data_IF_649508006355
#
_entry.id   IF_649508006355
#
_cell.length_a   1.000
_cell.length_b   1.000
_cell.length_c   1.000
_cell.angle_alpha   90.00
_cell.angle_beta   90.00
_cell.angle_gamma   90.00
#
_symmetry.space_group_name_H-M   'P 1'
#
loop_
_entity.id
_entity.type
_entity.pdbx_description
1 polymer ?
#
# COMPACT_ATOMS: atom_id res chain seq x y z
N UNK A 1 14.42 -56.30 -16.37
CA UNK A 1 13.84 -55.28 -15.00
C UNK A 1 15.41 -53.82 -14.35
N UNK A 2 16.57 -54.44 -15.06
CA UNK A 2 17.54 -53.20 -14.82
C UNK A 2 17.32 -51.73 -15.63
N UNK A 3 16.73 -52.12 -17.48
CA UNK A 3 16.70 -51.10 -18.10
C UNK A 3 15.31 -50.03 -17.42
N UNK A 4 14.32 -50.98 -16.55
CA UNK A 4 13.31 -49.79 -16.13
C UNK A 4 13.56 -49.24 -15.10
N UNK A 5 14.45 -49.42 -14.30
CA UNK A 5 14.90 -48.93 -12.78
C UNK A 5 15.95 -47.63 -13.68
N UNK A 6 16.58 -48.08 -14.80
CA UNK A 6 17.73 -47.14 -15.23
C UNK A 6 17.01 -45.40 -15.95
N UNK A 7 15.84 -46.14 -16.09
CA UNK A 7 15.14 -44.75 -17.28
C UNK A 7 13.99 -44.03 -16.08
N UNK A 8 13.75 -44.78 -15.17
CA UNK A 8 13.03 -44.07 -13.74
C UNK A 8 14.00 -43.74 -13.13
N UNK A 9 15.02 -43.90 -13.36
CA UNK A 9 16.60 -42.46 -12.29
C UNK A 9 16.52 -41.67 -13.05
N UNK A 10 16.94 -41.18 -14.21
CA UNK A 10 16.96 -40.53 -15.38
C UNK A 10 15.72 -39.96 -15.58
N UNK A 11 14.18 -40.02 -15.18
CA UNK A 11 13.41 -39.30 -15.21
C UNK A 11 13.25 -38.38 -13.84
N UNK A 12 13.23 -39.01 -12.30
CA UNK A 12 13.60 -37.77 -11.62
C UNK A 12 14.61 -36.71 -11.51
N UNK A 13 15.59 -36.89 -11.95
CA UNK A 13 16.70 -36.18 -11.93
C UNK A 13 16.12 -35.07 -13.15
N UNK A 14 15.96 -35.41 -14.62
CA UNK A 14 14.60 -34.72 -15.13
C UNK A 14 14.02 -33.75 -14.39
N UNK A 15 12.79 -34.16 -13.74
CA UNK A 15 12.34 -33.46 -12.78
C UNK A 15 12.76 -32.70 -11.92
N UNK A 16 13.57 -33.31 -11.21
CA UNK A 16 14.31 -32.46 -9.89
C UNK A 16 15.30 -31.35 -10.19
N UNK A 17 15.66 -31.64 -11.87
CA UNK A 17 16.79 -30.47 -11.89
C UNK A 17 15.91 -29.43 -12.75
N UNK A 18 14.83 -29.64 -13.73
CA UNK A 18 13.97 -28.74 -14.11
C UNK A 18 13.32 -28.12 -12.74
N UNK A 19 12.66 -28.56 -12.25
CA UNK A 19 11.91 -27.88 -10.86
C UNK A 19 13.21 -26.82 -9.59
N UNK A 20 14.28 -27.04 -10.02
CA UNK A 20 15.37 -26.22 -9.26
C UNK A 20 15.75 -25.22 -10.29
N UNK A 21 15.59 -25.66 -11.48
CA UNK A 21 15.96 -24.14 -12.46
C UNK A 21 15.30 -23.35 -12.80
N UNK A 22 14.13 -23.70 -12.60
CA UNK A 22 13.05 -23.23 -12.86
C UNK A 22 12.19 -21.72 -11.49
N UNK A 23 12.60 -23.12 -10.89
CA UNK A 23 11.74 -22.14 -9.24
C UNK A 23 13.27 -21.20 -8.93
N UNK A 24 14.62 -21.65 -8.70
CA UNK A 24 15.55 -20.74 -8.84
C UNK A 24 15.45 -19.34 -9.84
N UNK A 25 15.35 -19.82 -11.09
CA UNK A 25 15.18 -18.48 -11.64
C UNK A 25 14.12 -17.60 -11.68
N UNK A 26 12.96 -18.21 -11.16
CA UNK A 26 11.24 -17.43 -10.88
C UNK A 26 12.07 -16.74 -9.44
N UNK A 27 12.60 -17.14 -8.34
CA UNK A 27 12.67 -16.92 -7.26
C UNK A 27 13.59 -15.08 -7.41
N UNK A 28 14.50 -15.23 -8.21
CA UNK A 28 15.45 -14.13 -9.05
C UNK A 28 14.38 -12.96 -9.72
N UNK A 29 13.48 -13.16 -10.06
CA UNK A 29 12.91 -12.41 -10.91
C UNK A 29 11.49 -11.98 -9.66
N UNK A 30 11.14 -11.94 -8.15
CA UNK A 30 10.65 -11.74 -7.44
C UNK A 30 11.10 -10.11 -7.44
N UNK A 31 11.66 -9.47 -7.30
CA UNK A 31 12.37 -8.34 -7.09
C UNK A 31 12.01 -7.42 -8.14
N UNK A 32 11.70 -8.11 -9.50
CA UNK A 32 11.15 -7.27 -10.59
C UNK A 32 9.95 -7.48 -10.95
N UNK A 33 9.28 -8.30 -10.40
CA UNK A 33 7.38 -8.32 -10.41
C UNK A 33 6.91 -6.94 -10.48
N UNK A 34 5.97 -6.22 -11.12
CA UNK A 34 4.92 -5.63 -10.81
C UNK A 34 4.25 -5.95 -10.10
N UNK A 35 3.25 -4.75 -9.23
CA UNK A 35 2.16 -4.63 -8.65
C UNK A 35 2.18 -6.19 -6.74
N UNK A 36 1.50 -6.54 -6.53
CA UNK A 36 1.82 -7.33 -5.52
C UNK A 36 3.06 -8.52 -6.07
N UNK A 37 3.49 -8.27 -7.15
CA UNK A 37 5.13 -9.63 -7.26
C UNK A 37 3.91 -10.32 -8.01
N UNK A 38 2.83 -10.35 -8.77
CA UNK A 38 2.50 -11.72 -9.11
C UNK A 38 2.82 -11.94 -10.81
N UNK A 39 3.39 -10.68 -11.32
CA UNK A 39 3.25 -10.70 -13.34
C UNK A 39 5.32 -9.79 -13.10
N UNK A 40 5.91 -10.43 -14.13
CA UNK A 40 7.30 -9.71 -14.18
C UNK A 40 7.38 -9.46 -16.15
N UNK A 41 8.05 -8.81 -16.12
CA UNK A 41 7.90 -8.30 -17.74
C UNK A 41 9.16 -8.95 -18.71
N UNK A 42 10.04 -9.80 -17.69
CA UNK A 42 10.71 -11.01 -18.40
C UNK A 42 10.93 -12.27 -17.02
N UNK A 43 10.05 -13.48 -17.68
CA UNK A 43 9.99 -14.66 -17.17
C UNK A 43 10.82 -15.85 -17.79
N UNK A 44 11.75 -16.16 -17.37
CA UNK A 44 12.66 -16.89 -17.28
C UNK A 44 12.49 -18.46 -17.44
N UNK A 45 11.96 -18.98 -16.24
CA UNK A 45 11.22 -20.15 -15.90
C UNK A 45 10.29 -20.48 -17.25
N UNK A 46 9.99 -19.52 -18.01
CA UNK A 46 9.24 -20.29 -19.23
C UNK A 46 9.82 -20.35 -20.76
N UNK A 47 11.12 -19.96 -20.95
CA UNK A 47 12.18 -20.44 -21.90
C UNK A 47 12.63 -21.67 -20.90
N UNK A 48 13.53 -21.41 -20.07
CA UNK A 48 13.79 -22.63 -19.11
C UNK A 48 13.11 -24.07 -19.35
N UNK A 49 11.83 -24.27 -18.74
CA UNK A 49 10.56 -25.13 -19.01
C UNK A 49 10.53 -25.71 -20.31
N UNK A 50 10.19 -24.58 -21.34
CA UNK A 50 10.10 -25.10 -22.18
C UNK A 50 11.36 -26.16 -23.28
N UNK A 51 12.24 -25.23 -22.84
CA UNK A 51 13.73 -25.51 -23.25
C UNK A 51 14.15 -27.19 -23.03
N UNK A 52 13.83 -27.67 -21.74
CA UNK A 52 13.85 -28.37 -21.02
C UNK A 52 13.05 -29.74 -21.41
N UNK A 53 11.62 -29.24 -21.55
CA UNK A 53 10.58 -30.16 -22.09
C UNK A 53 10.86 -30.86 -23.97
N UNK A 54 12.13 -29.68 -24.66
CA UNK A 54 12.40 -30.13 -25.67
C UNK A 54 13.47 -30.69 -25.79
N UNK A 55 14.78 -30.58 -24.98
CA UNK A 55 15.77 -31.29 -24.71
C UNK A 55 15.45 -32.48 -23.83
N UNK A 56 14.87 -32.36 -22.57
CA UNK A 56 14.86 -33.61 -21.88
C UNK A 56 13.68 -34.51 -22.34
N UNK A 57 12.25 -34.16 -22.93
CA UNK A 57 11.34 -34.90 -23.44
C UNK A 57 9.91 -34.43 -22.06
N UNK A 58 9.11 -34.92 -22.30
CA UNK A 58 7.73 -34.54 -21.28
C UNK A 58 8.15 -34.79 -19.99
N UNK A 59 9.10 -36.03 -19.44
CA UNK A 59 9.39 -35.78 -17.98
C UNK A 59 10.06 -34.23 -17.36
N UNK A 60 9.95 -33.41 -17.79
CA UNK A 60 10.06 -32.11 -17.60
C UNK A 60 8.89 -31.44 -17.00
N UNK A 61 7.82 -31.73 -17.31
CA UNK A 61 7.02 -30.97 -17.14
C UNK A 61 6.14 -31.22 -15.50
N UNK A 62 6.48 -32.56 -14.62
CA UNK A 62 6.38 -32.31 -13.39
C UNK A 62 7.27 -31.32 -12.61
N UNK A 63 8.67 -31.30 -13.47
CA UNK A 63 9.60 -30.23 -12.25
C UNK A 63 9.30 -28.85 -13.08
N UNK A 64 7.65 -28.28 -13.88
CA UNK A 64 7.87 -27.16 -14.42
C UNK A 64 6.54 -27.05 -13.15
N UNK A 65 5.87 -27.97 -12.91
CA UNK A 65 4.67 -27.72 -12.06
C UNK A 65 5.46 -27.88 -10.72
N UNK A 66 6.11 -28.45 -10.27
CA UNK A 66 6.68 -28.07 -8.81
C UNK A 66 7.71 -27.04 -9.00
N UNK A 67 7.77 -26.43 -9.63
CA UNK A 67 8.41 -25.30 -9.52
C UNK A 67 7.73 -23.93 -9.69
N UNK A 68 6.30 -24.21 -10.06
CA UNK A 68 5.61 -22.76 -10.26
C UNK A 68 4.52 -22.98 -9.21
N UNK A 69 3.90 -24.17 -8.22
CA UNK A 69 3.40 -24.45 -6.87
C UNK A 69 4.44 -23.71 -6.15
N UNK A 70 5.98 -23.84 -6.33
CA UNK A 70 6.36 -23.56 -4.97
C UNK A 70 6.35 -21.93 -5.20
N UNK A 71 6.63 -21.44 -6.29
CA UNK A 71 6.49 -19.85 -6.61
C UNK A 71 5.05 -19.44 -5.78
N UNK A 72 4.09 -20.29 -6.31
CA UNK A 72 2.74 -19.74 -5.93
C UNK A 72 2.53 -19.36 -4.35
N UNK A 73 3.03 -20.62 -3.83
CA UNK A 73 3.04 -20.65 -2.44
C UNK A 73 4.01 -19.60 -1.48
N UNK A 74 4.92 -19.36 -2.17
CA UNK A 74 5.42 -18.01 -1.43
C UNK A 74 4.86 -16.61 -1.89
N UNK A 75 4.04 -16.62 -2.96
CA UNK A 75 3.28 -14.98 -3.04
C UNK A 75 2.09 -15.29 -2.66
N UNK A 76 1.12 -16.17 -2.82
CA UNK A 76 -0.02 -15.70 -2.45
C UNK A 76 -0.38 -16.11 -0.93
N UNK A 77 -1.06 -15.08 -0.30
CA UNK A 77 -1.27 -15.28 1.26
C UNK A 77 -2.24 -16.61 1.31
N UNK A 78 -2.33 -17.66 2.33
CA UNK A 78 -3.02 -18.79 2.46
C UNK A 78 -4.51 -18.35 2.72
N UNK A 79 -5.00 -19.52 2.07
CA UNK A 79 -6.59 -19.03 2.41
C UNK A 79 -7.52 -20.16 2.67
N UNK A 80 -8.80 -19.78 3.40
CA UNK A 80 -9.21 -20.85 3.90
C UNK A 80 -10.61 -21.57 3.04
N UNK A 81 -10.79 -20.33 2.33
CA UNK A 81 -11.65 -21.07 1.23
C UNK A 81 -11.44 -22.52 0.01
N UNK A 82 -12.03 -23.77 0.20
CA UNK A 82 -11.70 -24.73 -0.43
C UNK A 82 -11.92 -24.04 -2.12
N UNK A 83 -12.70 -23.55 -2.47
CA UNK A 83 -12.16 -22.82 -3.99
C UNK A 83 -11.55 -22.23 -4.21
N UNK A 84 -10.79 -21.32 -3.65
CA UNK A 84 -9.44 -20.67 -3.67
C UNK A 84 -8.40 -21.57 -3.29
N UNK A 85 -8.07 -22.35 -2.51
CA UNK A 85 -7.02 -24.01 -2.17
C UNK A 85 -7.14 -24.50 -3.77
N UNK A 86 -8.25 -24.90 -4.48
CA UNK A 86 -8.59 -25.55 -5.65
C UNK A 86 -7.55 -24.82 -6.88
N UNK A 87 -7.97 -23.30 -7.06
CA UNK A 87 -7.30 -22.82 -7.87
C UNK A 87 -5.83 -22.60 -7.45
N UNK A 88 -5.36 -22.12 -6.50
CA UNK A 88 -4.07 -22.20 -6.20
C UNK A 88 -3.24 -24.06 -6.72
N UNK A 89 -3.87 -24.77 -6.81
CA UNK A 89 -3.09 -25.97 -7.35
C UNK A 89 -3.44 -26.30 -8.69
N UNK A 90 -4.30 -25.62 -9.32
CA UNK A 90 -4.22 -25.61 -10.64
C UNK A 90 -4.05 -24.42 -11.50
N UNK A 91 -3.62 -23.34 -10.88
CA UNK A 91 -2.97 -22.55 -11.10
C UNK A 91 -1.44 -22.70 -12.05
N UNK A 92 -0.85 -23.25 -11.53
CA UNK A 92 0.69 -23.78 -11.96
C UNK A 92 0.68 -24.94 -13.40
N UNK A 93 -0.74 -25.49 -13.54
CA UNK A 93 -0.75 -26.39 -15.00
C UNK A 93 -0.69 -24.99 -16.40
N UNK A 94 -1.13 -23.65 -15.94
CA UNK A 94 -1.17 -22.92 -17.42
C UNK A 94 0.85 -22.83 -17.54
N UNK A 95 1.48 -22.58 -16.74
CA UNK A 95 3.15 -23.12 -17.10
C UNK A 95 3.36 -24.50 -17.39
N UNK A 96 2.82 -25.32 -16.97
CA UNK A 96 2.99 -26.99 -17.75
C UNK A 96 2.39 -26.91 -19.22
N UNK A 97 1.33 -26.01 -19.21
CA UNK A 97 0.21 -26.32 -20.43
C UNK A 97 1.32 -25.26 -21.83
N UNK A 98 1.67 -24.42 -21.14
CA UNK A 98 2.19 -23.36 -22.21
C UNK A 98 3.73 -24.35 -22.81
N UNK A 99 4.72 -24.81 -21.46
CA UNK A 99 5.78 -25.64 -22.41
C UNK A 99 5.32 -26.57 -22.85
N UNK A 100 4.25 -27.47 -22.81
CA UNK A 100 3.94 -28.55 -23.38
C UNK A 100 3.05 -27.86 -25.08
N UNK A 101 2.11 -26.95 -25.11
CA UNK A 101 1.85 -26.64 -26.62
C UNK A 101 3.26 -25.90 -27.55
N UNK A 102 3.72 -25.25 -26.79
CA UNK A 102 5.05 -24.80 -27.60
C UNK A 102 5.70 -25.64 -27.84
N UNK A 103 6.30 -26.91 -27.08
CA UNK A 103 6.87 -28.21 -27.40
C UNK A 103 6.18 -28.94 -28.33
N UNK A 104 5.65 -29.04 -28.75
CA UNK A 104 4.37 -29.77 -29.66
C UNK A 104 4.21 -28.82 -31.02
N UNK A 105 4.17 -27.19 -31.00
CA UNK A 105 4.15 -26.61 -32.10
C UNK A 105 5.13 -26.60 -32.59
N UNK A 106 6.60 -26.48 -32.10
CA UNK A 106 8.07 -26.61 -32.12
C UNK A 106 8.19 -27.46 -33.18
N UNK A 107 8.10 -28.58 -32.21
CA UNK A 107 8.09 -29.73 -32.99
C UNK A 107 7.39 -30.38 -34.38
N UNK A 108 6.45 -29.82 -34.30
CA UNK A 108 5.16 -30.16 -35.67
C UNK A 108 5.89 -28.91 -37.01
N UNK A 109 6.05 -27.65 -36.78
CA UNK A 109 5.76 -26.80 -37.49
C UNK A 109 7.42 -26.00 -37.77
N UNK A 110 8.07 -26.10 -36.60
CA UNK A 110 9.35 -25.86 -37.12
C UNK A 110 10.72 -26.80 -37.12
N UNK A 111 10.14 -28.53 -36.63
CA UNK A 111 10.93 -28.86 -36.99
C UNK A 111 12.06 -29.26 -36.60
N UNK A 112 11.75 -29.42 -34.93
CA UNK A 112 13.12 -29.57 -33.86
C UNK A 112 13.24 -31.39 -34.07
N UNK A 113 14.83 -31.30 -34.07
CA UNK A 113 15.58 -30.54 -33.97
C UNK A 113 16.48 -29.47 -34.39
N UNK A 114 15.46 -28.02 -34.38
CA UNK A 114 16.13 -27.56 -35.14
C UNK A 114 17.25 -26.51 -34.49
N UNK A 115 18.68 -26.14 -35.31
CA UNK A 115 19.82 -25.22 -35.12
C UNK A 115 19.41 -24.20 -35.17
N UNK A 116 18.41 -23.24 -35.30
CA UNK A 116 18.03 -21.99 -35.44
C UNK A 116 19.00 -20.80 -36.18
N UNK A 117 19.45 -21.66 -37.42
CA UNK A 117 20.56 -21.09 -38.43
C UNK A 117 19.87 -19.85 -39.02
N UNK A 118 18.74 -20.24 -39.77
CA UNK A 118 17.95 -19.58 -40.77
C UNK A 118 17.09 -18.25 -39.33
N UNK A 119 17.29 -17.48 -40.33
CA UNK A 119 16.04 -15.77 -39.87
C UNK A 119 14.63 -16.46 -39.60
N UNK A 120 14.38 -17.20 -40.56
CA UNK A 120 12.96 -17.67 -40.79
C UNK A 120 12.69 -18.52 -40.38
N UNK A 121 13.51 -19.80 -39.66
CA UNK A 121 13.20 -20.70 -38.38
C UNK A 121 13.49 -19.87 -37.28
N UNK A 122 14.42 -18.71 -36.76
CA UNK A 122 14.71 -18.32 -35.61
C UNK A 122 12.79 -17.59 -35.48
N UNK A 123 12.50 -16.79 -36.60
CA UNK A 123 11.53 -16.18 -36.72
C UNK A 123 10.03 -17.41 -36.56
N UNK A 124 9.79 -18.00 -36.62
CA UNK A 124 9.00 -19.37 -37.08
C UNK A 124 9.14 -20.28 -35.61
N UNK A 125 9.98 -20.25 -35.01
CA UNK A 125 10.36 -20.43 -33.36
C UNK A 125 9.32 -19.41 -32.05
N UNK A 126 10.18 -18.13 -32.40
CA UNK A 126 9.42 -17.24 -31.72
C UNK A 126 7.71 -17.43 -31.88
N UNK A 127 7.58 -16.85 -33.02
CA UNK A 127 5.95 -16.71 -33.35
C UNK A 127 4.98 -18.26 -32.69
N UNK A 128 5.50 -19.20 -32.55
CA UNK A 128 5.01 -20.39 -32.31
C UNK A 128 5.15 -20.68 -31.24
N UNK A 129 6.37 -20.56 -30.38
CA UNK A 129 6.56 -21.01 -28.91
C UNK A 129 6.39 -19.84 -27.99
N UNK A 130 6.88 -18.34 -28.67
CA UNK A 130 6.77 -17.39 -27.62
C UNK A 130 5.10 -16.72 -27.53
N UNK A 131 4.87 -15.96 -29.10
CA UNK A 131 3.29 -15.65 -28.80
C UNK A 131 2.57 -16.21 -29.02
N UNK A 132 2.19 -17.55 -29.66
CA UNK A 132 1.07 -18.64 -29.74
C UNK A 132 0.86 -19.39 -29.00
N UNK A 133 1.88 -20.24 -27.77
CA UNK A 133 1.82 -20.84 -27.56
C UNK A 133 1.84 -20.26 -25.70
N UNK A 134 2.11 -19.12 -25.33
CA UNK A 134 2.07 -18.18 -24.44
C UNK A 134 0.54 -17.74 -23.84
N UNK A 135 -0.18 -17.48 -25.38
CA UNK A 135 -1.22 -16.80 -25.02
C UNK A 135 -2.66 -17.12 -24.25
N UNK A 136 -3.00 -18.81 -24.78
CA UNK A 136 -3.76 -19.25 -24.24
C UNK A 136 -3.74 -19.41 -22.18
N UNK A 137 -2.11 -19.74 -22.19
CA UNK A 137 -1.97 -20.15 -20.85
C UNK A 137 -1.38 -18.89 -20.08
N UNK A 138 -1.59 -17.58 -20.33
CA UNK A 138 -1.22 -16.62 -20.05
C UNK A 138 -2.89 -15.65 -19.30
N UNK A 139 -3.83 -16.01 -20.41
CA UNK A 139 -5.25 -16.09 -20.29
C UNK A 139 -5.76 -16.63 -18.85
N UNK A 140 -4.85 -18.17 -18.90
CA UNK A 140 -5.38 -18.66 -17.72
C UNK A 140 -4.44 -18.45 -15.99
N UNK A 141 -3.55 -18.24 -16.22
CA UNK A 141 -2.95 -17.43 -15.09
C UNK A 141 -3.44 -16.56 -14.34
N UNK A 142 -3.90 -15.26 -15.14
CA UNK A 142 -4.42 -14.14 -14.94
C UNK A 142 -5.77 -14.33 -14.02
N UNK A 143 -6.63 -15.57 -14.92
CA UNK A 143 -7.40 -15.80 -14.44
C UNK A 143 -7.55 -16.40 -13.30
N UNK A 144 -6.94 -16.83 -12.90
CA UNK A 144 -6.25 -17.73 -11.70
C UNK A 144 -6.32 -16.68 -10.37
N UNK A 145 -5.17 -15.52 -11.05
CA UNK A 145 -5.44 -14.51 -9.45
C UNK A 145 -6.23 -13.73 -9.70
N UNK A 146 -7.22 -13.62 -10.36
CA UNK A 146 -8.16 -12.70 -10.37
C UNK A 146 -9.25 -13.61 -9.59
N UNK A 147 -9.69 -14.82 -9.89
CA UNK A 147 -10.68 -15.61 -8.77
C UNK A 147 -10.08 -15.73 -7.47
N UNK A 148 -8.96 -15.66 -7.61
CA UNK A 148 -8.05 -15.97 -5.89
C UNK A 148 -8.42 -14.45 -5.51
N UNK A 149 -8.53 -13.58 -6.21
CA UNK A 149 -8.48 -12.01 -5.48
C UNK A 149 -7.37 -11.44 -5.28
N UNK A 150 -6.38 -11.93 -5.65
CA UNK A 150 -5.11 -11.22 -5.92
C UNK A 150 -4.91 -9.83 -7.07
N UNK A 151 -5.65 -9.88 -8.02
CA UNK A 151 -5.82 -8.67 -8.61
C UNK A 151 -7.22 -7.73 -8.75
N UNK A 152 -7.19 -7.30 -9.13
CA UNK A 152 -8.52 -6.28 -9.49
C UNK A 152 -9.10 -6.50 -10.93
N UNK A 153 -10.26 -6.16 -10.68
CA UNK A 153 -10.86 -6.21 -12.42
C UNK A 153 -10.19 -5.03 -13.19
N UNK A 154 -10.10 -3.60 -12.51
CA UNK A 154 -9.40 -2.67 -13.34
C UNK A 154 -7.57 -3.22 -14.05
N UNK A 155 -6.88 -3.92 -13.01
CA UNK A 155 -5.61 -4.48 -13.70
C UNK A 155 -5.68 -5.53 -14.67
N UNK A 156 -6.21 -6.42 -15.01
CA UNK A 156 -6.65 -7.53 -15.81
C UNK A 156 -6.43 -7.46 -16.88
N UNK A 157 -6.51 -6.59 -17.62
CA UNK A 157 -5.81 -6.30 -19.21
C UNK A 157 -4.29 -5.87 -18.85
N UNK A 158 -3.69 -5.26 -18.07
CA UNK A 158 -2.50 -4.65 -17.66
C UNK A 158 -1.68 -5.88 -17.30
N UNK A 159 -2.16 -6.67 -16.54
CA UNK A 159 -1.70 -8.17 -15.68
C UNK A 159 -0.98 -9.45 -17.03
N UNK A 160 -2.33 -8.79 -17.66
CA UNK A 160 -2.63 -10.25 -19.08
C UNK A 160 -1.41 -9.72 -19.95
N UNK A 161 -1.25 -8.71 -20.23
CA UNK A 161 0.00 -8.00 -21.16
C UNK A 161 0.84 -8.76 -20.82
N UNK A 162 1.72 -7.96 -19.87
CA UNK A 162 2.53 -7.82 -19.06
C UNK A 162 3.32 -9.82 -18.71
N UNK A 163 1.91 -10.59 -18.03
CA UNK A 163 2.00 -11.79 -18.27
C UNK A 163 2.95 -12.90 -19.39
N UNK A 164 2.00 -12.09 -20.26
CA UNK A 164 1.86 -12.18 -21.89
C UNK A 164 3.58 -12.44 -22.24
N UNK A 165 3.47 -10.68 -22.20
CA UNK A 165 4.85 -10.50 -23.16
C UNK A 165 6.17 -10.73 -22.00
N UNK A 166 6.11 -10.78 -20.68
CA UNK A 166 6.82 -11.54 -20.04
C UNK A 166 7.62 -12.84 -20.17
N UNK A 167 6.41 -14.08 -20.68
CA UNK A 167 7.02 -15.40 -21.25
C UNK A 167 7.14 -15.63 -22.05
N UNK A 168 6.81 -13.88 -23.29
CA UNK A 168 7.28 -14.01 -24.70
C UNK A 168 8.71 -14.18 -24.60
N UNK A 169 9.17 -12.65 -23.38
CA UNK A 169 11.01 -12.95 -23.55
C UNK A 169 11.60 -13.66 -22.45
N UNK A 170 11.09 -13.87 -21.90
CA UNK A 170 11.47 -15.50 -21.13
C UNK A 170 11.88 -16.81 -22.04
N UNK A 171 11.28 -16.52 -23.08
CA UNK A 171 11.27 -17.85 -23.99
C UNK A 171 12.60 -17.03 -25.10
N UNK A 172 12.33 -16.09 -25.62
CA UNK A 172 13.37 -15.08 -26.60
C UNK A 172 15.01 -15.54 -25.76
N UNK A 173 14.90 -15.38 -24.61
CA UNK A 173 15.94 -14.97 -23.88
C UNK A 173 16.05 -16.96 -23.33
N UNK A 174 15.95 -17.01 -22.87
CA UNK A 174 16.34 -18.30 -21.95
C UNK A 174 16.13 -19.27 -22.76
N UNK A 175 15.41 -19.76 -23.23
CA UNK A 175 15.42 -21.20 -24.48
C UNK A 175 16.53 -21.61 -25.36
N UNK A 176 17.25 -19.84 -26.44
CA UNK A 176 18.09 -20.31 -26.33
C UNK A 176 19.50 -20.44 -26.17
N UNK A 177 19.76 -19.99 -24.91
CA UNK A 177 20.66 -20.23 -23.53
C UNK A 177 20.71 -21.17 -22.85
N UNK A 178 19.31 -21.94 -22.76
CA UNK A 178 19.39 -23.41 -22.06
C UNK A 178 19.90 -24.51 -22.99
N UNK A 179 19.40 -24.18 -24.51
CA UNK A 179 20.03 -25.01 -25.45
C UNK A 179 21.66 -24.80 -25.34
N UNK A 180 22.56 -23.84 -25.36
CA UNK A 180 23.92 -23.37 -25.39
C UNK A 180 24.26 -24.00 -24.23
N UNK A 181 23.81 -24.28 -23.27
CA UNK A 181 24.62 -24.83 -21.84
C UNK A 181 24.26 -26.24 -21.77
N UNK A 182 22.71 -26.79 -22.03
CA UNK A 182 22.61 -28.11 -21.88
C UNK A 182 23.21 -28.99 -23.44
N UNK A 183 22.65 -28.90 -24.50
CA UNK A 183 22.86 -29.44 -25.78
C UNK A 183 23.54 -29.90 -25.76
N UNK A 184 24.79 -31.01 -25.22
CA UNK A 184 25.79 -31.43 -25.81
C UNK A 184 26.01 -32.26 -26.90
N UNK A 185 24.84 -32.21 -27.60
CA UNK A 185 25.14 -33.22 -28.74
C UNK A 185 25.37 -32.51 -30.15
N UNK A 186 25.35 -31.00 -29.93
CA UNK A 186 25.63 -29.88 -31.46
C UNK A 186 26.56 -29.34 -30.91
N UNK A 187 27.89 -29.52 -31.50
CA UNK A 187 29.13 -28.32 -31.25
C UNK A 187 29.06 -26.97 -31.66
N UNK A 188 27.49 -26.59 -32.60
CA UNK A 188 27.32 -25.35 -32.93
C UNK A 188 26.88 -24.08 -31.70
N UNK A 189 26.16 -25.05 -30.96
CA UNK A 189 25.37 -24.76 -29.57
C UNK A 189 26.56 -24.01 -28.48
N UNK A 190 27.45 -25.12 -28.20
CA UNK A 190 28.36 -24.68 -27.81
C UNK A 190 29.20 -23.37 -27.87
N UNK A 191 29.32 -23.54 -29.23
CA UNK A 191 30.31 -21.93 -30.06
C UNK A 191 29.07 -20.68 -30.15
N UNK A 192 27.85 -21.13 -30.06
CA UNK A 192 27.19 -19.96 -29.93
C UNK A 192 26.81 -19.74 -28.36
N UNK A 193 27.65 -20.34 -27.18
CA UNK A 193 26.96 -19.76 -25.63
C UNK A 193 28.40 -18.32 -25.77
N UNK A 194 29.05 -18.44 -26.21
CA UNK A 194 29.77 -16.99 -26.10
C UNK A 194 29.20 -15.70 -27.48
N UNK A 195 28.67 -16.45 -28.30
CA UNK A 195 28.40 -15.30 -29.52
C UNK A 195 26.88 -15.05 -29.27
N UNK A 196 26.10 -15.36 -28.83
CA UNK A 196 24.63 -15.30 -28.20
C UNK A 196 24.45 -15.24 -27.07
N UNK A 197 24.93 -15.95 -26.60
CA UNK A 197 24.33 -16.37 -24.41
C UNK A 197 25.54 -15.33 -23.80
N UNK A 198 26.30 -14.89 -24.03
CA UNK A 198 26.76 -13.84 -23.57
C UNK A 198 26.23 -12.72 -23.90
N UNK A 199 26.26 -12.21 -25.22
CA UNK A 199 25.74 -10.51 -25.41
C UNK A 199 24.04 -10.55 -24.57
N UNK A 200 23.05 -11.88 -24.84
CA UNK A 200 22.17 -12.15 -24.07
C UNK A 200 21.90 -11.83 -22.47
N UNK A 201 22.60 -12.45 -21.97
CA UNK A 201 22.93 -12.20 -20.69
C UNK A 201 23.58 -10.90 -20.21
N UNK A 202 24.43 -10.09 -21.02
CA UNK A 202 25.08 -8.66 -20.72
C UNK A 202 23.69 -7.80 -20.64
N UNK A 203 22.77 -7.95 -22.02
CA UNK A 203 21.48 -7.27 -22.58
C UNK A 203 20.55 -7.50 -21.17
N UNK A 204 20.39 -8.64 -20.97
CA UNK A 204 19.23 -8.95 -19.87
C UNK A 204 19.75 -8.05 -18.63
N UNK A 205 21.15 -8.47 -18.00
CA UNK A 205 21.62 -7.53 -16.90
C UNK A 205 21.49 -6.10 -16.82
N UNK A 206 21.91 -5.67 -17.94
CA UNK A 206 21.78 -4.14 -18.39
C UNK A 206 20.56 -3.31 -17.76
N UNK A 207 19.37 -4.22 -18.99
CA UNK A 207 18.16 -4.23 -18.71
C UNK A 207 17.76 -4.29 -17.26
N UNK A 208 17.56 -5.29 -16.36
CA UNK A 208 16.98 -5.20 -15.32
C UNK A 208 18.05 -4.25 -14.44
N UNK A 209 19.01 -4.08 -14.21
CA UNK A 209 19.35 -2.93 -13.41
C UNK A 209 18.94 -1.59 -13.84
N UNK A 210 18.59 -1.49 -14.89
CA UNK A 210 18.61 0.22 -15.09
C UNK A 210 16.61 -0.39 -14.50
N UNK A 211 15.90 -0.85 -15.04
CA UNK A 211 14.92 -1.30 -13.98
C UNK A 211 14.80 -1.09 -12.73
N UNK A 212 15.82 -1.73 -11.52
CA UNK A 212 15.70 -1.56 -10.74
C UNK A 212 16.11 0.00 -10.24
N UNK A 213 16.97 0.52 -10.91
CA UNK A 213 17.07 1.91 -10.63
C UNK A 213 16.06 2.66 -11.02
N UNK A 214 15.17 2.75 -11.96
CA UNK A 214 14.30 3.21 -12.18
C UNK A 214 13.15 3.21 -10.99
N UNK A 215 12.67 1.95 -10.30
CA UNK A 215 11.77 1.29 -9.48
C UNK A 215 12.62 1.97 -8.34
N UNK A 216 13.72 2.21 -7.93
CA UNK A 216 13.89 2.83 -6.46
C UNK A 216 13.77 4.09 -6.24
N UNK A 217 14.39 4.92 -7.76
CA UNK A 217 13.44 6.18 -7.91
C UNK A 217 12.38 6.43 -8.11
N UNK A 218 11.39 5.98 -8.54
CA UNK A 218 9.86 6.24 -8.84
C UNK A 218 9.43 5.37 -7.33
N UNK A 219 9.88 4.99 -6.26
CA UNK A 219 9.49 4.75 -4.75
C UNK A 219 10.21 5.55 -3.75
N UNK A 220 10.63 6.55 -4.24
CA UNK A 220 11.70 7.64 -3.31
C UNK A 220 10.91 8.46 -4.21
N UNK A 221 10.27 8.64 -5.14
CA UNK A 221 9.65 9.94 -5.29
C UNK A 221 8.27 10.14 -5.17
N UNK A 222 7.56 8.60 -4.40
CA UNK A 222 5.93 8.32 -4.02
C UNK A 222 6.20 8.34 -2.66
N UNK A 223 7.33 8.24 -1.87
CA UNK A 223 7.59 8.52 -0.50
C UNK A 223 7.50 10.20 -0.44
N UNK A 224 8.60 11.29 -1.16
CA UNK A 224 8.11 12.62 -1.16
C UNK A 224 7.08 13.21 -1.31
N UNK A 225 6.48 12.46 -2.28
CA UNK A 225 5.11 12.92 -2.55
C UNK A 225 4.47 12.96 -1.47
N UNK A 226 3.82 11.47 -0.91
CA UNK A 226 3.39 11.18 0.28
C UNK A 226 3.78 12.22 1.50
N UNK A 227 4.77 11.97 1.60
CA UNK A 227 5.36 13.07 2.52
C UNK A 227 4.98 14.63 2.57
N UNK A 228 5.21 15.40 1.31
CA UNK A 228 4.94 16.50 1.01
C UNK A 228 3.12 16.69 1.53
N UNK A 229 2.62 15.82 0.73
CA UNK A 229 1.03 15.99 0.75
C UNK A 229 0.62 15.38 2.71
N UNK A 230 1.37 14.81 3.55
CA UNK A 230 0.97 14.42 4.89
C UNK A 230 1.27 15.81 5.78
N UNK A 231 2.41 16.32 5.50
CA UNK A 231 3.18 18.17 5.75
C UNK A 231 2.21 18.89 5.59
N UNK A 232 1.96 18.86 4.16
CA UNK A 232 0.60 20.31 4.19
C UNK A 232 -0.88 20.10 4.51
N UNK A 233 -0.90 18.57 5.04
CA UNK A 233 -2.11 18.45 5.59
C UNK A 233 -2.07 18.91 7.16
N UNK A 234 -1.20 18.57 7.16
CA UNK A 234 -0.17 19.40 9.10
C UNK A 234 -0.34 20.69 9.45
N UNK A 235 0.04 21.34 8.47
CA UNK A 235 0.05 22.45 8.35
C UNK A 235 -1.08 23.17 8.61
N UNK A 236 -2.32 22.92 7.37
CA UNK A 236 -3.41 23.20 7.31
C UNK A 236 -4.70 22.83 8.67
N UNK A 237 -4.09 21.76 9.44
CA UNK A 237 -4.46 21.89 10.67
C UNK A 237 -4.37 22.55 11.48
N UNK A 238 -2.92 22.51 11.71
CA UNK A 238 -2.03 23.40 12.83
C UNK A 238 -2.64 24.82 12.85
N UNK A 239 -3.02 25.24 10.94
CA UNK A 239 -3.19 26.74 10.97
C UNK A 239 -4.63 27.20 11.34
N UNK A 240 -5.51 25.92 11.27
CA UNK A 240 -7.07 26.43 11.93
C UNK A 240 -6.98 26.11 13.34
N UNK A 241 -6.28 24.86 14.05
CA UNK A 241 -6.59 25.20 14.99
C UNK A 241 -5.44 26.70 15.94
N UNK A 242 -4.09 27.11 15.09
CA UNK A 242 -3.95 28.57 15.56
C UNK A 242 -4.89 29.27 15.72
N UNK A 243 -5.58 29.42 14.62
CA UNK A 243 -6.78 30.60 14.69
C UNK A 243 -8.10 30.72 15.90
N UNK A 244 -8.44 29.24 16.48
CA UNK A 244 -9.03 29.29 17.30
C UNK A 244 -8.30 29.67 18.52
N UNK A 245 -7.03 29.28 18.70
CA UNK A 245 -6.32 29.35 19.77
C UNK A 245 -6.30 31.15 20.20
N UNK A 246 -5.94 31.78 18.77
CA UNK A 246 -5.85 33.15 18.98
C UNK A 246 -7.13 33.87 19.21
N UNK A 247 -8.34 33.29 18.88
CA UNK A 247 -9.79 33.71 19.04
C UNK A 247 -10.09 33.58 20.63
N UNK A 248 -9.63 32.29 21.34
CA UNK A 248 -9.46 32.23 22.87
C UNK A 248 -8.75 32.98 23.96
N UNK A 249 -7.24 32.98 22.74
CA UNK A 249 -6.78 34.90 23.97
C UNK A 249 -7.19 35.57 23.70
N UNK A 250 -7.82 36.11 22.64
CA UNK A 250 -8.42 37.31 22.38
C UNK A 250 -9.69 37.59 23.55
N UNK A 251 -10.43 36.69 23.80
CA UNK A 251 -11.71 36.37 24.89
C UNK A 251 -10.77 36.46 26.64
N UNK A 252 -10.17 35.27 26.40
CA UNK A 252 -9.03 35.56 27.78
C UNK A 252 -8.64 36.84 28.29
N UNK A 253 -8.07 37.76 27.13
CA UNK A 253 -7.06 38.97 27.78
C UNK A 253 -8.42 39.75 28.00
N UNK A 254 -9.48 39.92 27.95
CA UNK A 254 -10.67 40.23 28.14
C UNK A 254 -10.67 40.48 29.67
N UNK A 255 -10.85 39.11 29.36
CA UNK A 255 -11.06 38.10 31.22
C UNK A 255 -9.67 38.70 31.90
N UNK A 256 -8.82 38.73 31.93
CA UNK A 256 -7.36 39.39 32.62
C UNK A 256 -7.37 40.67 32.87
N UNK A 257 -7.55 41.61 31.81
CA UNK A 257 -8.26 43.02 32.50
C UNK A 257 -9.54 43.62 32.72
N UNK A 258 -9.66 42.80 33.53
CA UNK A 258 -11.15 43.04 34.61
C UNK A 258 -12.41 43.37 33.89
N UNK A 259 -12.34 43.68 32.42
CA UNK A 259 -13.48 44.19 31.11
C UNK A 259 -14.58 43.08 31.32
N UNK A 260 -14.16 41.83 31.45
CA UNK A 260 -15.53 40.48 31.17
C UNK A 260 -16.35 40.73 32.02
N UNK A 261 -17.52 41.10 31.54
CA UNK A 261 -18.67 41.00 32.02
C UNK A 261 -19.79 40.58 30.93
N UNK A 262 -21.02 39.93 31.64
CA UNK A 262 -21.69 39.14 31.05
C UNK A 262 -22.26 39.60 29.25
N UNK A 263 -21.88 41.08 28.99
CA UNK A 263 -22.53 41.44 27.88
C UNK A 263 -21.29 41.41 26.36
N UNK A 264 -20.05 41.96 27.73
CA UNK A 264 -19.12 41.89 26.70
C UNK A 264 -18.70 40.50 26.42
N UNK A 265 -19.07 39.26 26.87
CA UNK A 265 -18.40 38.34 26.79
C UNK A 265 -19.36 37.43 25.74
N UNK A 266 -20.99 37.91 26.14
CA UNK A 266 -21.95 37.08 24.99
C UNK A 266 -21.52 37.98 23.58
N UNK A 267 -21.32 39.56 23.61
CA UNK A 267 -21.13 39.88 22.11
C UNK A 267 -19.44 39.41 21.58
N UNK A 268 -18.85 39.41 22.22
CA UNK A 268 -17.80 38.34 21.37
C UNK A 268 -17.83 36.89 21.18
N UNK A 269 -18.30 36.29 22.11
CA UNK A 269 -18.71 34.79 21.79
C UNK A 269 -19.53 34.36 20.54
N UNK A 270 -20.93 36.04 20.53
CA UNK A 270 -21.71 35.88 19.13
C UNK A 270 -20.72 35.70 17.88
N UNK A 271 -19.95 37.15 18.10
CA UNK A 271 -19.08 37.43 17.04
C UNK A 271 -18.26 36.33 16.57
N UNK A 272 -17.71 35.52 17.43
CA UNK A 272 -16.74 34.10 17.02
C UNK A 272 -17.51 32.89 16.42
N UNK A 273 -19.03 32.88 16.72
CA UNK A 273 -20.08 31.99 16.63
C UNK A 273 -20.02 32.19 15.03
N UNK A 274 -20.09 33.48 14.73
CA UNK A 274 -20.78 33.76 13.41
C UNK A 274 -19.46 33.66 12.60
N UNK A 275 -18.03 34.08 13.02
CA UNK A 275 -16.72 33.71 12.35
C UNK A 275 -16.34 32.33 12.59
N UNK A 276 -16.39 31.74 12.84
CA UNK A 276 -16.15 30.12 13.00
C UNK A 276 -17.00 29.34 12.97
N UNK A 277 -17.45 28.46 12.14
CA UNK A 277 -18.67 27.78 11.85
C UNK A 277 -18.43 26.16 12.21
N UNK A 278 -17.27 26.37 12.94
CA UNK A 278 -17.38 24.55 13.09
C UNK A 278 -17.07 25.15 14.85
N UNK A 279 -17.18 26.40 15.78
CA UNK A 279 -17.63 26.48 16.51
C UNK A 279 -18.41 26.38 16.75
N UNK A 280 -19.05 25.37 18.40
CA UNK A 280 -19.92 25.11 18.96
C UNK A 280 -20.75 25.95 19.94
N UNK A 281 -19.68 26.64 20.91
CA UNK A 281 -20.45 27.21 22.16
C UNK A 281 -18.99 27.41 22.52
N UNK A 282 -18.89 28.54 23.24
CA UNK A 282 -17.72 29.55 24.05
C UNK A 282 -18.18 29.24 25.57
N UNK A 283 -17.53 28.90 26.41
CA UNK A 283 -17.74 28.91 27.49
C UNK A 283 -16.90 29.90 28.78
N UNK A 284 -17.37 30.47 29.73
CA UNK A 284 -15.94 31.20 30.74
C UNK A 284 -16.08 30.44 31.68
N UNK A 285 -15.26 29.87 32.56
CA UNK A 285 -15.15 28.91 34.27
C UNK A 285 -14.11 29.94 34.93
N UNK A 286 -14.95 30.70 36.30
CA UNK A 286 -14.45 31.19 36.86
C UNK A 286 -13.56 29.81 37.99
N UNK A 287 -12.01 30.48 38.41
CA UNK A 287 -11.94 29.29 39.38
C UNK A 287 -12.09 30.02 40.65
N UNK A 288 -12.57 28.74 41.59
CA UNK A 288 -12.58 29.11 43.10
C UNK A 288 -11.85 28.51 43.83
N UNK A 289 -10.60 28.75 44.62
CA UNK A 289 -9.62 27.70 45.58
C UNK A 289 -10.34 27.04 46.49
N UNK A 290 -10.29 25.28 46.35
CA UNK A 290 -10.52 24.65 47.12
C UNK A 290 -8.80 23.92 48.24
N UNK A 291 -9.43 23.78 48.79
CA UNK A 291 -7.89 22.91 49.75
C UNK A 291 -6.92 22.28 49.05
N UNK A 292 -7.09 21.49 48.02
CA UNK A 292 -5.92 20.68 47.56
C UNK A 292 -6.53 20.99 45.76
N UNK A 293 -6.59 22.24 45.28
CA UNK A 293 -6.99 23.01 43.81
C UNK A 293 -7.40 23.79 43.47
N UNK A 294 -8.20 24.08 42.29
CA UNK A 294 -9.70 24.79 42.02
C UNK A 294 -10.52 23.96 41.57
N UNK A 295 -11.76 24.45 42.10
CA UNK A 295 -13.39 24.18 41.21
C UNK A 295 -13.06 25.10 40.45
N UNK A 296 -13.86 24.74 39.34
CA UNK A 296 -14.62 25.95 37.94
C UNK A 296 -16.13 25.48 38.39
N UNK A 297 -16.90 26.61 38.08
CA UNK A 297 -18.12 27.32 38.27
C UNK A 297 -17.92 27.80 36.62
N UNK A 298 -19.23 27.11 35.71
CA UNK A 298 -19.85 28.43 34.84
C UNK A 298 -20.23 29.26 35.20
N UNK A 299 -19.75 30.19 34.23
CA UNK A 299 -20.82 31.71 34.75
C UNK A 299 -21.01 31.97 33.82
N UNK A 300 -20.07 32.27 32.44
CA UNK A 300 -20.92 32.83 31.43
C UNK A 300 -20.91 31.42 30.34
N UNK A 301 -22.02 31.85 29.07
CA UNK A 301 -21.34 30.58 28.20
C UNK A 301 -22.87 31.04 26.97
N UNK A 302 -22.03 31.03 25.94
CA UNK A 302 -22.88 31.15 24.38
C UNK A 302 -22.73 29.86 23.77
N UNK A 303 -23.78 29.42 23.36
CA UNK A 303 -23.68 28.08 22.22
C UNK A 303 -24.22 28.43 21.04
N UNK A 304 -23.96 27.66 20.17
CA UNK A 304 -25.14 27.49 18.82
C UNK A 304 -26.43 27.14 18.97
N UNK A 305 -26.11 25.88 19.83
CA UNK A 305 -27.60 24.65 19.88
C UNK A 305 -27.18 24.36 21.52
N UNK A 306 -28.50 24.65 22.37
CA UNK A 306 -28.61 23.73 23.83
C UNK A 306 -28.50 22.52 23.83
N UNK A 307 -27.85 21.80 22.90
CA UNK A 307 -27.09 20.37 23.05
C UNK A 307 -26.17 19.79 23.32
N UNK A 308 -25.29 20.68 23.81
CA UNK A 308 -23.58 20.47 23.81
C UNK A 308 -23.47 21.24 25.04
N UNK A 309 -23.17 20.63 26.20
CA UNK A 309 -22.54 21.17 27.26
C UNK A 309 -20.98 20.24 27.62
N UNK A 310 -19.74 21.44 27.81
CA UNK A 310 -18.88 20.63 28.61
C UNK A 310 -18.96 20.19 30.30
N UNK A 311 -18.95 18.90 30.58
CA UNK A 311 -19.29 18.71 32.06
C UNK A 311 -17.95 18.45 32.38
N UNK A 312 -17.26 19.49 33.10
CA UNK A 312 -15.31 19.85 33.22
C UNK A 312 -15.19 18.66 34.58
N UNK A 313 -15.87 18.40 35.64
CA UNK A 313 -15.61 17.38 36.73
C UNK A 313 -15.21 15.78 36.48
N UNK A 314 -15.66 15.94 34.87
CA UNK A 314 -15.39 14.55 34.55
C UNK A 314 -13.64 14.42 33.76
N UNK A 315 -13.02 15.55 33.99
CA UNK A 315 -11.96 15.32 33.21
C UNK A 315 -10.70 15.18 34.02
N UNK A 316 -10.43 14.33 34.82
CA UNK A 316 -9.25 14.57 34.99
C UNK A 316 -7.40 15.03 35.21
N UNK A 317 -7.68 15.07 33.65
CA UNK A 317 -6.74 15.57 32.88
C UNK A 317 -6.49 16.72 33.16
N UNK A 318 -7.50 17.69 33.43
CA UNK A 318 -7.52 19.34 33.59
C UNK A 318 -6.69 19.82 34.37
N UNK A 319 -6.83 19.40 35.67
CA UNK A 319 -5.85 19.49 37.37
C UNK A 319 -4.85 19.59 36.96
N UNK A 320 -4.01 19.17 36.18
CA UNK A 320 -2.71 18.26 35.69
C UNK A 320 -2.31 19.43 34.87
N UNK A 321 -2.98 19.82 33.91
CA UNK A 321 -2.26 20.45 33.07
C UNK A 321 -2.45 22.20 33.32
N UNK A 322 -3.28 22.46 34.31
CA UNK A 322 -3.13 24.08 34.45
C UNK A 322 -2.09 24.39 35.21
N UNK A 323 -1.34 23.43 35.67
CA UNK A 323 0.02 23.90 36.49
C UNK A 323 1.08 24.54 35.78
N UNK A 324 0.93 23.99 34.27
CA UNK A 324 1.98 24.28 33.04
C UNK A 324 1.78 25.80 32.52
N UNK A 325 0.48 26.30 33.17
CA UNK A 325 -0.14 27.24 32.00
C UNK A 325 -0.36 27.47 30.31
N UNK A 326 -0.32 26.44 29.82
CA UNK A 326 -0.17 25.81 28.18
C UNK A 326 -2.07 26.36 28.15
N UNK A 327 -1.74 25.99 26.75
CA UNK A 327 -3.69 26.14 26.29
C UNK A 327 -3.95 24.49 26.21
N UNK A 328 -5.17 23.79 26.82
CA UNK A 328 -5.24 22.57 26.89
C UNK A 328 -6.13 22.28 25.76
N UNK A 329 -6.19 21.03 25.24
CA UNK A 329 -7.29 20.73 24.20
C UNK A 329 -7.49 18.71 24.73
N UNK A 330 -8.79 18.85 24.79
CA UNK A 330 -9.03 17.40 24.84
C UNK A 330 -10.44 16.89 24.19
N UNK A 331 -10.73 15.84 23.57
CA UNK A 331 -11.79 15.25 23.41
C UNK A 331 -13.03 15.33 24.04
N UNK A 332 -14.22 15.80 24.33
CA UNK A 332 -15.78 15.88 24.63
C UNK A 332 -16.26 14.55 24.60
N UNK A 333 -16.22 14.28 23.12
CA UNK A 333 -17.17 13.28 22.62
C UNK A 333 -16.92 13.20 21.49
N UNK A 334 -17.18 12.11 20.13
CA UNK A 334 -16.81 11.63 19.38
C UNK A 334 -17.12 12.61 18.04
N UNK A 335 -17.68 13.42 18.17
CA UNK A 335 -17.67 14.56 17.63
C UNK A 335 -17.75 16.42 18.00
N UNK A 336 -17.09 16.40 19.35
CA UNK A 336 -16.44 17.68 19.75
C UNK A 336 -14.96 17.49 20.49
N UNK A 337 -14.89 18.93 20.49
CA UNK A 337 -13.01 18.86 20.99
C UNK A 337 -13.21 19.79 21.82
N UNK A 338 -12.47 20.39 22.58
CA UNK A 338 -12.78 20.82 23.39
C UNK A 338 -11.37 22.12 23.79
N UNK A 339 -11.14 23.21 23.30
CA UNK A 339 -9.66 24.11 24.00
C UNK A 339 -9.98 25.13 25.18
N UNK A 340 -9.03 24.38 25.84
CA UNK A 340 -9.16 25.64 27.29
C UNK A 340 -8.03 26.66 27.28
N UNK A 341 -8.14 27.52 27.59
CA UNK A 341 -7.12 28.67 27.78
C UNK A 341 -7.26 29.16 29.13
N UNK A 342 -6.31 28.89 29.86
CA UNK A 342 -6.07 29.57 31.99
C UNK A 342 -6.25 30.80 31.74
N UNK A 343 -7.06 31.29 32.00
CA UNK A 343 -6.61 33.22 32.41
C UNK A 343 -6.17 33.08 34.12
N UNK A 344 -5.06 34.09 34.09
CA UNK A 344 -4.36 34.38 35.55
C UNK A 344 -4.59 35.81 36.35
N UNK A 345 -4.78 36.20 36.74
CA UNK A 345 -4.38 37.18 37.86
C UNK A 345 -3.69 38.25 37.56
N UNK A 346 -3.37 39.57 36.63
CA UNK A 346 -2.59 40.57 36.41
C UNK A 346 -2.18 41.43 37.20
N UNK A 347 -1.61 41.76 37.89
CA UNK A 347 -0.92 42.70 38.66
C UNK A 347 0.14 42.41 39.24
N UNK A 348 0.80 44.13 40.31
CA UNK A 348 2.06 44.13 41.08
C UNK A 348 1.90 43.37 42.53
N UNK A 349 0.60 42.67 43.11
CA UNK A 349 0.35 42.02 44.16
C UNK A 349 0.10 40.40 44.19
N UNK A 350 -0.15 40.13 41.99
CA UNK A 350 -0.51 39.19 41.72
C UNK A 350 0.59 37.73 42.35
N UNK A 351 -0.54 36.86 42.78
CA UNK A 351 -0.04 35.27 42.71
C UNK A 351 -0.36 35.02 41.40
N UNK A 352 0.80 34.08 41.09
CA UNK A 352 0.18 33.22 39.52
C UNK A 352 -0.83 32.19 39.47
N UNK A 353 -2.03 32.92 40.34
CA UNK A 353 -3.23 32.27 40.40
C UNK A 353 -4.36 32.25 39.12
N UNK A 354 -4.57 31.02 39.11
CA UNK A 354 -5.68 30.67 37.91
C UNK A 354 -6.95 31.32 38.58
N UNK A 355 -7.12 32.42 37.90
CA UNK A 355 -8.55 33.62 37.71
C UNK A 355 -10.27 32.80 37.15
N UNK A 356 -9.38 31.41 35.86
CA UNK A 356 -10.63 31.39 35.66
C UNK A 356 -10.27 30.59 34.17
N UNK A 357 -10.85 29.69 33.35
CA UNK A 357 -10.86 28.91 31.79
C UNK A 357 -11.23 29.67 30.62
N UNK A 358 -11.19 30.11 30.04
CA UNK A 358 -11.82 30.29 28.83
C UNK A 358 -11.99 29.04 27.74
N UNK A 359 -13.20 28.67 27.29
CA UNK A 359 -13.03 27.62 26.88
C UNK A 359 -14.05 27.68 25.87
N UNK A 360 -13.63 26.95 24.27
CA UNK A 360 -14.05 26.53 22.94
C UNK A 360 -14.31 25.24 23.23
N UNK A 361 -15.67 25.36 22.38
CA UNK A 361 -16.39 23.53 21.46
C UNK A 361 -16.47 23.84 20.33
N UNK A 362 -15.59 22.57 19.70
CA UNK A 362 -15.47 22.57 18.63
C UNK A 362 -16.08 21.17 18.03
N UNK A 363 -16.70 21.40 16.63
CA UNK A 363 -17.01 20.24 16.12
C UNK A 363 -16.16 19.90 14.84
N UNK A 364 -15.59 18.70 15.42
CA UNK A 364 -14.44 17.81 14.35
C UNK A 364 -14.74 17.76 12.89
N UNK A 365 -15.95 17.67 12.63
CA UNK A 365 -15.79 17.19 11.43
C UNK A 365 -16.06 18.83 10.15
N UNK A 366 -16.73 19.69 10.99
CA UNK A 366 -16.51 21.39 10.58
C UNK A 366 -14.59 21.60 10.39
N UNK A 367 -14.27 21.11 11.64
CA UNK A 367 -12.71 21.91 11.64
C UNK A 367 -12.34 20.63 10.50
N UNK A 368 -11.70 19.76 10.45
CA UNK A 368 -11.64 19.09 9.49
C UNK A 368 -12.02 19.57 8.02
N UNK A 369 -13.44 19.49 7.85
CA UNK A 369 -13.74 20.87 7.04
C UNK A 369 -13.41 21.78 6.27
N UNK A 370 -13.10 22.52 7.33
CA UNK A 370 -12.56 24.33 6.96
C UNK A 370 -11.03 24.09 6.68
N UNK A 371 -10.30 23.13 7.26
CA UNK A 371 -8.73 23.02 7.38
C UNK A 371 -8.67 22.42 5.83
N UNK A 372 -9.36 21.49 5.63
CA UNK A 372 -8.62 20.35 4.21
C UNK A 372 -9.53 21.55 3.08
N UNK A 373 -10.72 22.15 3.57
CA UNK A 373 -11.15 23.46 2.10
C UNK A 373 -10.34 24.29 1.47
N UNK A 374 -9.38 25.29 2.60
CA UNK A 374 -8.74 26.24 2.74
C UNK A 374 -7.49 25.64 1.60
N UNK A 375 -7.24 24.24 2.09
CA UNK A 375 -5.52 23.82 1.56
C UNK A 375 -6.21 22.86 -0.03
N UNK A 376 -6.83 22.89 -0.31
CA UNK A 376 -7.54 22.12 -1.56
C UNK A 376 -7.96 21.28 -1.86
N UNK A 377 -7.58 19.92 -0.61
CA UNK A 377 -7.19 18.90 -0.39
C UNK A 377 -8.41 18.00 -0.48
N UNK A 378 -9.42 17.82 -1.85
CA UNK A 378 -10.19 16.96 -2.19
C UNK A 378 -10.59 15.30 -2.25
N UNK A 379 -9.13 15.03 -2.09
CA UNK A 379 -8.80 13.52 -2.30
C UNK A 379 -8.17 12.88 -0.99
N UNK A 380 -8.10 13.28 0.03
CA UNK A 380 -7.35 13.17 1.32
C UNK A 380 -8.32 12.47 2.10
N UNK A 381 -8.34 11.65 3.05
CA UNK A 381 -8.59 10.59 4.25
C UNK A 381 -7.86 11.14 4.94
N UNK A 382 -8.98 11.59 6.20
CA UNK A 382 -8.34 12.55 7.57
C UNK A 382 -8.87 11.29 8.58
N UNK A 383 -8.43 10.87 9.71
CA UNK A 383 -8.94 9.97 10.59
C UNK A 383 -8.18 10.51 11.67
N UNK A 384 -9.01 11.18 12.80
CA UNK A 384 -8.27 11.79 14.18
C UNK A 384 -8.31 10.48 15.01
N UNK A 385 -7.52 10.41 15.80
CA UNK A 385 -7.36 9.23 16.87
C UNK A 385 -6.81 9.87 17.92
N UNK A 386 -7.50 9.70 18.83
CA UNK A 386 -6.92 10.10 20.64
C UNK A 386 -5.92 8.67 21.16
N UNK A 387 -5.23 9.16 21.08
CA UNK A 387 -3.66 7.97 21.61
C UNK A 387 -3.36 6.92 20.68
N UNK A 388 -2.86 6.24 20.88
CA UNK A 388 -1.76 5.03 20.17
C UNK A 388 -2.93 3.50 20.90
N UNK A 389 -3.45 3.63 21.53
CA UNK A 389 -4.07 2.93 22.02
C UNK A 389 -5.60 2.74 21.96
N UNK A 390 -6.52 3.78 21.87
CA UNK A 390 -8.04 3.67 21.45
C UNK A 390 -8.21 4.35 20.72
N UNK A 391 -8.91 3.63 19.20
CA UNK A 391 -9.18 4.69 18.34
C UNK A 391 -10.50 4.64 18.39
N UNK A 392 -10.90 6.22 19.31
CA UNK A 392 -11.67 7.26 19.41
C UNK A 392 -12.01 7.60 17.91
N UNK A 393 -12.88 7.21 16.80
CA UNK A 393 -12.70 7.58 15.41
C UNK A 393 -13.70 9.27 16.00
N UNK A 394 -13.01 10.06 15.34
CA UNK A 394 -13.97 11.04 15.57
C UNK A 394 -14.33 12.11 14.30
N UNK A 395 -13.94 11.60 13.32
CA UNK A 395 -14.44 12.09 11.93
C UNK A 395 -13.22 11.76 10.50
N UNK A 396 -14.07 11.27 9.89
CA UNK A 396 -13.64 11.01 8.42
C UNK A 396 -13.54 12.07 7.46
N UNK A 397 -12.94 12.23 6.66
CA UNK A 397 -12.98 13.40 5.70
C UNK A 397 -12.83 12.96 4.84
N UNK A 398 -13.43 13.40 3.19
CA UNK A 398 -13.41 12.38 2.11
C UNK A 398 -14.69 11.27 1.33
N UNK A 399 -14.37 11.14 0.35
CA UNK A 399 -15.57 10.37 -0.24
C UNK A 399 -15.00 9.19 0.02
N UNK A 400 -15.82 8.29 1.36
CA UNK A 400 -15.09 6.84 1.03
C UNK A 400 -16.37 6.07 0.37
N UNK A 401 -16.15 4.67 -0.03
CA UNK A 401 -16.85 3.56 -0.42
C UNK A 401 -17.17 2.72 0.85
N UNK A 402 -17.16 2.78 2.36
CA UNK A 402 -16.91 2.29 2.85
C UNK A 402 -16.41 1.33 3.48
N UNK A 403 -16.40 0.71 2.67
CA UNK A 403 -16.54 -0.91 2.87
C UNK A 403 -15.07 -1.49 1.86
N UNK A 404 -14.59 -0.54 1.67
CA UNK A 404 -13.10 -1.03 -0.02
C UNK A 404 -11.91 -0.35 1.08
N UNK A 405 -12.05 0.42 1.65
CA UNK A 405 -10.88 1.74 2.64
C UNK A 405 -9.91 0.69 3.60
N UNK A 406 -10.80 -0.37 4.54
CA UNK A 406 -10.18 -0.76 5.88
C UNK A 406 -9.20 -1.51 5.13
N UNK A 407 -9.58 -2.64 3.52
CA UNK A 407 -8.68 -3.96 3.34
C UNK A 407 -7.41 -2.87 2.43
N UNK A 408 -7.87 -1.81 1.84
CA UNK A 408 -6.75 -1.25 0.80
C UNK A 408 -5.56 -1.26 1.32
N UNK A 409 -5.50 0.00 2.24
CA UNK A 409 -4.35 0.39 3.37
C UNK A 409 -4.72 -0.38 4.45
N UNK A 410 -3.93 -1.30 4.87
CA UNK A 410 -3.61 -1.96 6.11
C UNK A 410 -2.83 -0.84 6.84
N UNK A 411 -3.58 -0.52 7.55
CA UNK A 411 -2.73 0.33 8.54
C UNK A 411 -2.43 -0.37 9.55
N UNK A 412 -0.98 -0.88 9.39
CA UNK A 412 -0.41 -1.85 9.90
C UNK A 412 -0.82 -0.98 11.81
N UNK A 413 -0.89 -2.15 12.45
CA UNK A 413 -0.99 -2.19 13.77
C UNK A 413 0.08 -2.31 14.40
#
# INVERSE_FOLDING_TARGET
MAKRQKNSFKSWRTIALTALLCYVAGRLMFPFAWGQGYVSAVWPPAGIGLGAVLLWGYSALPGIYLADLLLHYEMLPASDSPFKQLIFFLSPLSSVLQAWLGCILVKRYAGFPNLLISIGSIVLFFLLSGLIATFLPAILSVAALFLNGAILESDLLFTFLTKWLGDCSGIAIFTPLFFSIFNKSHRIWRQRLLSLGLPLTIIFSAVTVGYLVAQSKELERLHHLVANQTNAVREALLDEYSIHVAFLNRMNDAAALKTLNESNFRFNAQTGLKQHPDLVGVEWLSAQQINQGYRFVKQFFEVRSNRVTADFDSIPQLIRLLNTGETFVALLDKQHYIIAVPSYETGPNSCDCIKGLVVGIFDIKAFLYDAMHRGNYKQIVVKLTDDVSNPMVGAIFGKTDDEKFEDHYGLAK
#
